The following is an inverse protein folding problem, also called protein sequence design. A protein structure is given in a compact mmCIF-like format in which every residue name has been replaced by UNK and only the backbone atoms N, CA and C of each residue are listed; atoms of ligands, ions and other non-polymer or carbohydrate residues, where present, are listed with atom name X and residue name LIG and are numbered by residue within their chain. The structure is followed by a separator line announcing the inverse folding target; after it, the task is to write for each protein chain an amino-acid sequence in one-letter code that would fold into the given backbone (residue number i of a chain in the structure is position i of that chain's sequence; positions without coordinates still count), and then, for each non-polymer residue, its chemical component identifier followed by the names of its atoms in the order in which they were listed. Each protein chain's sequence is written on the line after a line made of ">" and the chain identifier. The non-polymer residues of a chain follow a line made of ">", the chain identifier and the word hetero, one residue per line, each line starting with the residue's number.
data_IF_933932918695
#
_entry.id   IF_933932918695
#
_cell.length_a   1.000
_cell.length_b   1.000
_cell.length_c   1.000
_cell.angle_alpha   90.00
_cell.angle_beta   90.00
_cell.angle_gamma   90.00
#
_symmetry.space_group_name_H-M   'P 1'
#
loop_
_entity.id
_entity.type
_entity.pdbx_description
1 polymer ?
#
# COMPACT_ATOMS: atom_id res chain seq x y z
N UNK A 1 14.29 -58.35 -16.73
CA UNK A 1 13.51 -58.90 -16.42
C UNK A 1 12.59 -57.77 -16.71
N UNK A 2 11.42 -58.52 -17.43
CA UNK A 2 10.06 -58.12 -18.39
C UNK A 2 8.96 -57.36 -17.78
N UNK A 3 8.69 -56.13 -18.34
CA UNK A 3 6.98 -55.47 -17.87
C UNK A 3 6.15 -56.83 -18.77
N UNK A 4 4.94 -57.73 -19.06
CA UNK A 4 3.50 -56.45 -19.03
C UNK A 4 2.50 -57.33 -18.58
N UNK A 5 1.50 -56.77 -19.00
CA UNK A 5 -0.33 -57.17 -18.78
C UNK A 5 -0.74 -56.94 -17.52
N UNK A 6 -2.23 -56.14 -17.23
CA UNK A 6 -3.09 -55.77 -18.20
C UNK A 6 -4.72 -57.01 -18.04
N UNK A 7 -5.89 -56.56 -17.32
CA UNK A 7 -7.24 -56.54 -18.19
C UNK A 7 -8.29 -56.54 -16.59
N UNK A 8 -9.09 -55.42 -16.70
CA UNK A 8 -10.21 -55.29 -17.26
C UNK A 8 -11.39 -56.38 -16.29
N UNK A 9 -12.20 -55.19 -16.34
CA UNK A 9 -13.95 -55.95 -15.84
C UNK A 9 -15.03 -55.03 -15.78
N UNK A 10 -15.69 -55.17 -16.68
CA UNK A 10 -17.01 -54.23 -16.61
C UNK A 10 -18.16 -54.38 -15.50
N UNK A 11 -18.92 -53.56 -15.22
CA UNK A 11 -20.50 -53.89 -15.02
C UNK A 11 -21.12 -52.66 -15.79
N UNK A 12 -22.04 -53.00 -16.53
CA UNK A 12 -23.21 -52.14 -16.63
C UNK A 12 -24.76 -52.14 -16.11
N UNK A 13 -25.10 -51.05 -15.71
CA UNK A 13 -26.49 -51.38 -15.04
C UNK A 13 -27.57 -50.33 -15.86
N UNK A 14 -28.46 -50.78 -16.93
CA UNK A 14 -29.28 -50.09 -17.59
C UNK A 14 -30.44 -50.45 -16.78
N UNK A 15 -31.75 -49.14 -16.49
CA UNK A 15 -33.10 -49.93 -16.14
C UNK A 15 -33.79 -48.31 -16.77
N UNK A 16 -34.71 -48.97 -17.14
CA UNK A 16 -35.92 -48.42 -17.63
C UNK A 16 -37.52 -47.47 -17.18
N UNK A 17 -37.74 -46.82 -18.07
CA UNK A 17 -38.72 -45.68 -17.93
C UNK A 17 -40.28 -46.25 -17.33
N UNK A 18 -41.01 -45.83 -16.92
CA UNK A 18 -42.14 -46.23 -16.65
C UNK A 18 -43.40 -44.92 -16.51
N UNK A 19 -43.78 -44.77 -17.43
CA UNK A 19 -44.98 -43.28 -17.82
C UNK A 19 -46.16 -43.55 -17.07
N UNK A 20 -46.87 -42.72 -16.34
CA UNK A 20 -48.42 -43.16 -16.00
C UNK A 20 -48.60 -41.30 -16.22
N UNK A 21 -49.89 -40.97 -17.27
CA UNK A 21 -50.68 -40.10 -16.96
C UNK A 21 -52.11 -40.07 -16.75
N UNK A 22 -52.30 -39.30 -16.36
CA UNK A 22 -52.69 -37.61 -16.57
C UNK A 22 -53.76 -37.03 -15.25
N UNK A 23 -54.18 -35.64 -15.11
CA UNK A 23 -54.39 -35.33 -16.05
C UNK A 23 -54.12 -33.60 -15.76
N UNK A 24 -54.51 -32.75 -16.36
CA UNK A 24 -54.19 -31.40 -16.38
C UNK A 24 -54.71 -30.31 -15.41
N UNK A 25 -53.79 -29.35 -14.60
CA UNK A 25 -54.54 -28.39 -13.98
C UNK A 25 -53.35 -27.01 -15.04
N UNK A 26 -54.71 -25.99 -14.91
CA UNK A 26 -53.85 -24.61 -15.71
C UNK A 26 -52.92 -23.72 -15.29
N UNK A 27 -52.24 -23.60 -15.81
CA UNK A 27 -50.84 -22.63 -15.85
C UNK A 27 -51.00 -21.64 -14.89
N UNK A 28 -51.10 -21.52 -13.87
CA UNK A 28 -50.80 -20.44 -12.65
C UNK A 28 -49.41 -20.05 -13.33
N UNK A 29 -49.05 -18.94 -13.67
CA UNK A 29 -48.11 -18.12 -13.80
C UNK A 29 -47.45 -17.92 -12.82
N UNK A 30 -46.68 -18.70 -12.61
CA UNK A 30 -45.39 -18.21 -11.75
C UNK A 30 -44.74 -17.36 -11.90
N UNK A 31 -44.70 -16.41 -11.33
CA UNK A 31 -44.00 -14.69 -11.80
C UNK A 31 -42.84 -15.06 -11.14
N UNK A 32 -42.04 -15.23 -12.23
CA UNK A 32 -39.99 -14.98 -11.90
C UNK A 32 -40.22 -13.45 -11.36
N UNK A 33 -39.98 -13.24 -10.13
CA UNK A 33 -39.33 -11.95 -9.92
C UNK A 33 -38.21 -11.98 -10.46
N UNK A 34 -38.36 -11.37 -11.51
CA UNK A 34 -37.13 -10.98 -12.26
C UNK A 34 -36.18 -10.00 -11.84
N UNK A 35 -35.70 -10.33 -11.40
CA UNK A 35 -34.08 -8.96 -10.71
C UNK A 35 -33.53 -8.03 -12.42
N UNK A 36 -34.40 -8.13 -13.57
CA UNK A 36 -33.81 -7.42 -14.64
C UNK A 36 -34.07 -5.67 -13.70
N UNK A 37 -32.80 -5.11 -13.92
CA UNK A 37 -32.29 -4.11 -13.08
C UNK A 37 -32.09 -3.00 -12.06
N UNK A 38 -32.06 -4.53 -11.33
CA UNK A 38 -31.20 -3.90 -9.95
C UNK A 38 -29.73 -3.86 -10.05
N UNK A 39 -29.43 -3.33 -9.40
CA UNK A 39 -27.51 -2.86 -9.14
C UNK A 39 -27.19 -2.58 -7.82
N UNK A 40 -25.97 -2.78 -7.94
CA UNK A 40 -25.54 -2.50 -6.37
C UNK A 40 -24.19 -3.44 -6.46
N UNK A 41 -23.75 -3.11 -5.34
CA UNK A 41 -22.57 -4.05 -4.79
C UNK A 41 -22.46 -3.92 -3.18
N UNK A 42 -21.47 -5.34 -3.05
CA UNK A 42 -21.22 -5.33 -1.45
C UNK A 42 -20.04 -5.62 -0.71
N UNK A 43 -19.40 -4.66 -0.04
CA UNK A 43 -18.12 -4.87 0.69
C UNK A 43 -18.44 -5.26 2.11
N UNK A 44 -17.26 -6.27 2.76
CA UNK A 44 -17.14 -6.31 4.33
C UNK A 44 -15.46 -5.80 4.82
N UNK A 45 -15.37 -5.96 5.95
CA UNK A 45 -14.59 -5.51 6.37
C UNK A 45 -14.64 -6.15 7.76
N UNK A 46 -14.01 -6.52 9.24
CA UNK A 46 -13.24 -7.02 9.49
C UNK A 46 -15.02 -7.48 10.74
N UNK A 47 -15.11 -5.94 11.17
CA UNK A 47 -16.47 -6.13 12.35
C UNK A 47 -17.40 -5.90 11.47
N UNK A 48 -17.62 -5.43 9.81
CA UNK A 48 -18.88 -5.49 9.40
C UNK A 48 -19.05 -5.24 7.88
N UNK A 49 -20.07 -5.63 7.02
CA UNK A 49 -20.36 -5.17 6.09
C UNK A 49 -21.56 -4.43 5.37
N UNK A 50 -21.31 -3.93 4.86
CA UNK A 50 -22.30 -2.59 3.76
C UNK A 50 -22.65 -3.40 2.73
N UNK A 51 -23.77 -3.56 2.55
CA UNK A 51 -24.46 -3.73 0.87
C UNK A 51 -25.40 -2.78 0.46
N UNK A 52 -24.96 -2.62 -0.97
CA UNK A 52 -25.83 -1.43 -1.50
C UNK A 52 -26.92 -2.23 -2.79
N UNK A 53 -28.11 -1.26 -2.63
CA UNK A 53 -28.92 -2.44 -3.47
C UNK A 53 -30.06 -0.79 -4.48
N UNK A 54 -29.39 -0.40 -5.40
CA UNK A 54 -30.38 0.68 -6.25
C UNK A 54 -31.65 -0.32 -7.04
N UNK A 55 -32.56 0.60 -6.67
CA UNK A 55 -33.64 -0.02 -7.39
C UNK A 55 -34.37 1.16 -8.23
N UNK A 56 -35.30 0.52 -9.21
CA UNK A 56 -35.58 1.44 -10.29
C UNK A 56 -36.41 2.49 -9.94
N UNK A 57 -36.69 1.99 -9.18
CA UNK A 57 -37.58 3.57 -8.46
C UNK A 57 -36.76 4.19 -7.62
N UNK A 58 -35.66 4.59 -7.99
CA UNK A 58 -34.82 5.87 -7.51
C UNK A 58 -34.72 6.14 -6.23
N UNK A 59 -34.65 4.49 -5.45
CA UNK A 59 -34.19 4.45 -4.33
C UNK A 59 -33.23 3.25 -3.91
N UNK A 60 -32.38 3.91 -3.13
CA UNK A 60 -31.04 2.96 -2.79
C UNK A 60 -31.18 2.22 -1.61
N UNK A 61 -31.33 1.09 -1.42
CA UNK A 61 -31.54 0.61 -0.06
C UNK A 61 -30.01 -0.14 0.24
N UNK A 62 -29.92 0.18 1.82
CA UNK A 62 -28.76 -0.40 2.46
C UNK A 62 -28.30 -1.06 3.64
N UNK A 63 -27.79 -2.25 3.10
CA UNK A 63 -27.77 -3.21 4.48
C UNK A 63 -26.15 -3.35 5.47
N UNK A 64 -26.21 -2.74 6.55
CA UNK A 64 -25.01 -2.89 7.59
C UNK A 64 -25.27 -3.96 8.47
N UNK A 65 -24.57 -4.68 8.27
CA UNK A 65 -24.45 -5.69 9.17
C UNK A 65 -22.96 -6.20 9.62
N UNK A 66 -23.05 -6.62 11.08
CA UNK A 66 -21.66 -6.82 12.03
C UNK A 66 -21.66 -8.40 11.27
N UNK A 67 -20.29 -8.76 11.45
CA UNK A 67 -19.49 -9.91 11.03
C UNK A 67 -19.51 -10.95 12.71
N UNK A 68 -19.89 -10.23 13.74
CA UNK A 68 -19.89 -10.89 14.76
C UNK A 68 -18.46 -11.13 15.59
N UNK A 69 -17.46 -10.71 15.09
CA UNK A 69 -16.02 -10.62 15.22
C UNK A 69 -15.91 -10.21 17.18
N UNK A 70 -16.38 -8.76 16.63
CA UNK A 70 -16.94 -7.90 18.07
C UNK A 70 -18.30 -7.68 18.42
N UNK A 71 -18.61 -7.29 19.91
CA UNK A 71 -19.81 -6.68 20.73
C UNK A 71 -20.06 -5.64 19.53
N UNK A 72 -21.63 -5.58 19.22
CA UNK A 72 -21.80 -4.44 18.66
C UNK A 72 -22.61 -3.48 19.51
N UNK A 73 -21.80 -2.38 19.13
CA UNK A 73 -23.37 -1.48 20.31
C UNK A 73 -23.23 -0.71 19.63
N UNK A 74 -22.86 0.55 18.02
CA UNK A 74 -23.35 1.03 16.93
C UNK A 74 -22.79 0.58 15.69
N UNK A 75 -23.70 1.14 14.44
CA UNK A 75 -22.72 0.65 13.55
C UNK A 75 -23.12 2.14 12.33
N UNK A 76 -22.49 2.59 11.71
CA UNK A 76 -22.21 3.37 10.75
C UNK A 76 -21.78 3.69 9.21
N UNK A 77 -22.45 3.97 8.18
CA UNK A 77 -22.08 4.49 6.83
C UNK A 77 -22.47 5.81 6.77
N UNK A 78 -21.53 6.55 6.21
CA UNK A 78 -21.35 8.04 5.60
C UNK A 78 -21.48 8.30 3.99
N UNK A 79 -21.41 9.23 3.67
CA UNK A 79 -21.75 9.40 2.21
C UNK A 79 -20.20 10.55 2.22
N UNK A 80 -19.58 9.92 1.57
CA UNK A 80 -18.28 10.87 1.04
C UNK A 80 -16.93 10.12 1.61
N UNK A 81 -15.72 10.80 0.93
CA UNK A 81 -14.40 9.86 1.58
C UNK A 81 -13.52 10.35 2.92
N UNK A 82 -13.71 10.76 3.35
CA UNK A 82 -14.18 11.38 4.88
C UNK A 82 -15.03 12.12 5.64
N UNK A 83 -14.52 11.78 7.42
CA UNK A 83 -15.29 12.15 8.11
C UNK A 83 -16.08 13.64 8.15
N UNK A 84 -15.45 14.44 8.06
CA UNK A 84 -15.02 15.94 7.75
C UNK A 84 -16.08 16.14 6.63
N UNK A 85 -17.55 17.11 7.33
CA UNK A 85 -18.62 17.29 6.02
C UNK A 85 -19.07 15.98 5.03
N UNK A 86 -19.11 15.04 5.89
CA UNK A 86 -20.04 13.69 5.11
C UNK A 86 -21.56 13.67 5.99
N UNK A 87 -22.60 13.69 5.47
CA UNK A 87 -23.50 12.64 6.32
C UNK A 87 -23.42 11.36 6.20
N UNK A 88 -24.14 11.16 7.51
CA UNK A 88 -23.95 10.07 8.19
C UNK A 88 -24.86 9.50 8.69
N UNK A 89 -25.10 8.10 8.35
CA UNK A 89 -26.62 7.13 8.59
C UNK A 89 -25.79 6.13 9.90
N UNK A 90 -26.25 6.38 11.34
CA UNK A 90 -25.85 5.72 12.61
C UNK A 90 -27.22 4.89 13.10
N UNK A 91 -26.77 3.77 13.34
CA UNK A 91 -27.75 3.08 13.79
C UNK A 91 -27.57 2.08 15.15
N UNK A 92 -28.06 1.52 15.92
CA UNK A 92 -28.34 1.18 16.51
C UNK A 92 -29.51 0.01 17.56
N UNK A 93 -28.96 -0.64 18.07
CA UNK A 93 -30.19 -1.49 18.97
C UNK A 93 -30.45 -0.82 20.09
N UNK A 94 -31.58 -0.78 20.70
CA UNK A 94 -31.79 -0.10 22.11
C UNK A 94 -32.29 -1.06 22.92
N UNK A 95 -32.17 -1.10 24.75
CA UNK A 95 -32.32 -1.76 25.87
C UNK A 95 -33.67 -2.52 25.63
N UNK A 96 -34.70 -1.54 24.73
CA UNK A 96 -36.50 -1.78 24.76
C UNK A 96 -36.67 -2.74 23.69
N UNK A 97 -36.00 -3.13 22.98
CA UNK A 97 -35.89 -4.22 21.33
C UNK A 97 -36.07 -2.81 20.87
N UNK A 98 -36.34 -2.06 20.90
CA UNK A 98 -36.13 -0.52 19.32
C UNK A 98 -34.62 -0.28 18.96
N UNK A 99 -35.20 -0.09 17.76
CA UNK A 99 -33.73 0.58 16.75
C UNK A 99 -33.90 1.73 16.32
N UNK A 100 -32.79 2.59 17.13
CA UNK A 100 -32.62 4.01 16.45
C UNK A 100 -31.87 4.12 15.16
N UNK A 101 -32.21 4.61 14.22
CA UNK A 101 -31.31 5.53 13.39
C UNK A 101 -31.41 7.06 13.76
N UNK A 102 -30.13 7.29 13.20
CA UNK A 102 -29.72 8.73 13.84
C UNK A 102 -28.80 9.26 12.24
N UNK A 103 -29.12 10.44 11.97
CA UNK A 103 -28.60 11.22 10.70
C UNK A 103 -27.40 12.19 11.40
N UNK A 104 -26.44 12.25 11.17
CA UNK A 104 -25.46 13.39 11.85
C UNK A 104 -24.61 13.71 10.39
N UNK A 105 -23.81 14.60 11.19
CA UNK A 105 -22.88 15.23 10.17
C UNK A 105 -21.82 16.13 11.47
N UNK A 106 -20.30 16.04 11.17
CA UNK A 106 -19.60 16.39 11.98
C UNK A 106 -18.40 17.49 10.90
N UNK A 107 -17.91 18.49 11.81
CA UNK A 107 -16.86 19.88 10.41
C UNK A 107 -15.84 18.78 10.52
N UNK A 108 -15.53 17.86 10.88
CA UNK A 108 -13.76 17.42 11.64
C UNK A 108 -14.34 16.05 11.98
N UNK A 109 -13.09 15.42 12.91
CA UNK A 109 -12.91 14.04 13.50
C UNK A 109 -13.39 14.46 15.19
N UNK A 110 -14.59 14.87 14.85
CA UNK A 110 -15.21 14.90 16.33
C UNK A 110 -16.69 14.61 16.39
N UNK A 111 -17.40 14.44 17.42
CA UNK A 111 -18.42 13.76 17.88
C UNK A 111 -19.89 14.55 17.36
N UNK A 112 -20.31 13.71 16.19
CA UNK A 112 -21.13 14.45 15.12
C UNK A 112 -22.45 14.41 15.48
N UNK A 113 -23.39 15.67 15.21
CA UNK A 113 -24.58 16.13 15.78
C UNK A 113 -25.50 15.81 14.95
N UNK A 114 -26.93 15.82 15.26
CA UNK A 114 -27.59 15.10 14.51
C UNK A 114 -28.25 16.32 13.41
N UNK A 115 -28.49 16.26 12.23
CA UNK A 115 -28.73 16.98 11.10
C UNK A 115 -30.33 17.22 10.98
N UNK A 116 -30.83 18.11 11.20
CA UNK A 116 -32.29 17.96 11.27
C UNK A 116 -32.87 18.34 9.69
N UNK A 117 -32.54 18.55 8.59
CA UNK A 117 -32.75 18.23 7.36
C UNK A 117 -31.33 17.57 7.03
N UNK A 118 -31.21 16.16 6.56
CA UNK A 118 -30.22 16.02 6.08
C UNK A 118 -30.10 15.78 4.16
N UNK A 119 -29.03 15.45 3.66
CA UNK A 119 -29.31 15.71 2.01
C UNK A 119 -29.97 14.39 1.20
N UNK A 120 -30.37 13.11 1.83
CA UNK A 120 -30.97 11.94 1.71
C UNK A 120 -30.82 11.56 2.87
N UNK A 121 -32.55 11.50 3.17
CA UNK A 121 -33.18 11.30 4.50
C UNK A 121 -33.08 9.58 4.09
N UNK A 122 -32.57 9.26 5.16
CA UNK A 122 -32.85 8.00 5.85
C UNK A 122 -34.14 7.54 6.73
N UNK A 123 -34.79 6.62 6.11
CA UNK A 123 -35.75 5.49 6.29
C UNK A 123 -35.24 3.98 6.39
N UNK A 124 -35.36 3.66 7.92
CA UNK A 124 -35.29 2.34 8.55
C UNK A 124 -36.18 1.49 8.08
N UNK A 125 -35.99 -0.01 7.46
CA UNK A 125 -37.15 -1.15 7.44
C UNK A 125 -36.52 -2.09 8.52
N UNK A 126 -37.49 -2.15 9.39
CA UNK A 126 -37.35 -2.73 10.75
C UNK A 126 -37.47 -4.28 10.40
N UNK A 127 -38.05 -4.28 9.38
CA UNK A 127 -39.01 -5.60 8.93
C UNK A 127 -37.87 -6.11 7.88
N UNK A 128 -36.96 -5.68 7.49
CA UNK A 128 -35.75 -6.19 6.73
C UNK A 128 -35.15 -6.61 8.20
N UNK A 129 -34.84 -5.50 8.77
CA UNK A 129 -33.07 -5.44 9.99
C UNK A 129 -33.39 -6.72 10.93
N UNK A 130 -32.56 -7.22 11.35
CA UNK A 130 -32.35 -8.91 12.12
C UNK A 130 -31.03 -8.47 13.39
N UNK A 131 -32.09 -7.76 14.42
CA UNK A 131 -31.44 -6.97 15.75
C UNK A 131 -31.23 -7.78 16.69
N UNK A 132 -32.17 -9.07 16.80
CA UNK A 132 -32.82 -9.38 18.06
C UNK A 132 -31.41 -9.84 19.20
N UNK A 133 -31.71 -9.72 20.33
CA UNK A 133 -30.43 -10.02 21.30
C UNK A 133 -29.79 -11.62 21.03
N UNK A 134 -30.47 -12.52 20.64
CA UNK A 134 -29.66 -13.97 20.38
C UNK A 134 -28.88 -13.89 18.95
N UNK A 135 -29.26 -12.65 17.83
CA UNK A 135 -28.43 -12.81 16.56
C UNK A 135 -26.97 -12.53 16.80
N UNK A 136 -26.05 -13.66 16.24
CA UNK A 136 -24.24 -13.33 17.04
C UNK A 136 -24.07 -12.55 15.60
N UNK A 137 -24.57 -11.71 14.51
CA UNK A 137 -24.84 -11.42 13.15
C UNK A 137 -25.57 -10.26 13.07
N UNK A 138 -25.55 -9.36 14.16
CA UNK A 138 -26.59 -8.51 14.01
C UNK A 138 -26.80 -7.19 12.34
N UNK A 139 -28.15 -7.18 11.90
CA UNK A 139 -28.35 -6.46 10.68
C UNK A 139 -28.98 -5.30 10.50
N UNK A 140 -29.16 -4.32 10.02
CA UNK A 140 -29.72 -2.80 9.38
C UNK A 140 -29.83 -2.77 8.20
N UNK A 141 -31.32 -2.25 8.09
CA UNK A 141 -31.69 -1.95 6.62
C UNK A 141 -32.68 -0.86 6.58
N UNK A 142 -31.70 -0.01 5.99
CA UNK A 142 -32.89 1.39 5.69
C UNK A 142 -32.30 1.44 4.24
N UNK A 143 -33.27 2.44 3.62
CA UNK A 143 -33.36 3.25 2.03
C UNK A 143 -33.27 4.80 2.38
N UNK A 144 -32.72 4.89 0.78
CA UNK A 144 -32.22 6.29 0.93
C UNK A 144 -33.20 7.13 -0.55
N UNK A 145 -33.18 8.54 -0.78
CA UNK A 145 -33.22 8.57 -2.58
C UNK A 145 -32.21 8.19 -3.24
N UNK A 146 -31.79 7.88 -4.42
CA UNK A 146 -30.61 7.25 -4.93
C UNK A 146 -30.25 8.91 -5.56
N UNK A 147 -28.63 8.38 -5.80
CA UNK A 147 -28.09 9.63 -6.73
C UNK A 147 -28.01 8.97 -7.81
N UNK A 148 -27.29 9.63 -9.36
CA UNK A 148 -27.39 8.71 -10.46
C UNK A 148 -26.32 8.00 -10.21
N UNK A 149 -26.42 6.39 -10.39
CA UNK A 149 -25.69 5.72 -9.85
C UNK A 149 -24.02 5.10 -10.61
N UNK A 150 -23.20 5.39 -9.81
CA UNK A 150 -21.48 5.73 -9.87
C UNK A 150 -20.90 4.43 -9.96
N UNK A 151 -20.18 4.04 -10.77
CA UNK A 151 -19.15 2.74 -10.38
C UNK A 151 -17.67 2.93 -9.01
N UNK A 152 -18.39 4.37 -8.90
CA UNK A 152 -17.49 4.97 -7.47
C UNK A 152 -17.64 5.46 -6.26
N UNK A 153 -18.78 4.68 -5.50
CA UNK A 153 -19.56 5.84 -4.51
C UNK A 153 -18.62 5.55 -3.26
N UNK A 154 -17.62 7.01 -2.99
CA UNK A 154 -17.16 6.78 -1.77
C UNK A 154 -17.90 6.83 -0.67
N UNK A 155 -17.92 5.61 0.65
CA UNK A 155 -18.16 5.46 1.39
C UNK A 155 -16.99 5.49 2.68
N UNK A 156 -17.66 6.19 3.92
CA UNK A 156 -17.23 5.76 5.21
C UNK A 156 -17.58 4.91 5.86
N UNK A 157 -17.25 4.22 6.49
CA UNK A 157 -17.66 3.50 7.68
C UNK A 157 -16.75 3.12 9.20
N UNK A 158 -18.28 3.12 10.14
CA UNK A 158 -17.54 2.64 11.62
C UNK A 158 -18.41 1.77 11.76
N UNK A 159 -17.80 1.09 13.06
CA UNK A 159 -18.47 0.39 14.27
C UNK A 159 -18.07 0.91 15.82
N UNK A 160 -18.86 0.71 16.47
CA UNK A 160 -18.63 1.02 18.06
C UNK A 160 -18.78 0.05 18.72
N UNK A 161 -18.17 -0.49 19.09
CA UNK A 161 -18.99 -1.85 20.33
C UNK A 161 -19.20 -1.20 21.82
N UNK A 162 -19.91 0.20 22.34
CA UNK A 162 -20.45 0.56 23.08
C UNK A 162 -21.56 0.70 22.54
N UNK A 163 -22.85 0.37 22.85
CA UNK A 163 -24.00 0.97 22.78
C UNK A 163 -24.48 2.07 23.82
N UNK A 164 -25.27 3.20 22.96
CA UNK A 164 -25.40 4.42 23.51
C UNK A 164 -25.99 4.70 24.42
N UNK A 165 -25.95 5.08 25.38
CA UNK A 165 -26.61 5.37 27.23
C UNK A 165 -28.17 5.48 26.91
N UNK A 166 -28.81 5.37 25.31
CA UNK A 166 -30.23 5.75 25.30
C UNK A 166 -30.69 5.67 24.18
N UNK A 167 -32.54 5.62 24.08
CA UNK A 167 -32.61 5.62 22.47
C UNK A 167 -32.66 6.97 21.47
N UNK A 168 -32.23 8.22 21.97
CA UNK A 168 -32.32 9.22 21.13
C UNK A 168 -31.98 9.58 20.40
N UNK A 169 -31.73 9.72 19.17
CA UNK A 169 -31.21 10.25 17.82
C UNK A 169 -29.92 11.02 18.45
N UNK A 170 -30.00 11.81 19.13
CA UNK A 170 -29.07 12.45 19.56
C UNK A 170 -27.81 12.00 20.94
N UNK A 171 -28.46 10.86 21.01
CA UNK A 171 -27.19 10.43 22.59
C UNK A 171 -25.73 10.06 21.86
N UNK A 172 -25.23 10.93 22.95
CA UNK A 172 -23.68 10.55 22.54
C UNK A 172 -23.06 9.25 22.30
N UNK A 173 -22.09 9.24 21.76
CA UNK A 173 -21.23 8.50 21.03
C UNK A 173 -20.11 8.00 21.60
N UNK A 174 -19.33 6.70 22.25
CA UNK A 174 -17.62 6.67 22.43
C UNK A 174 -17.59 6.71 20.94
N UNK A 175 -16.69 7.40 20.66
CA UNK A 175 -15.21 7.00 19.44
C UNK A 175 -15.68 5.21 18.76
N UNK A 176 -15.74 5.12 17.67
CA UNK A 176 -16.07 3.82 17.23
C UNK A 176 -14.64 2.90 17.61
N UNK A 177 -14.84 1.74 17.55
CA UNK A 177 -13.57 0.55 17.87
C UNK A 177 -12.64 0.36 16.76
N UNK A 178 -13.47 0.82 15.11
CA UNK A 178 -12.70 0.72 13.79
C UNK A 178 -13.96 1.40 12.80
N UNK A 179 -13.29 1.80 11.90
CA UNK A 179 -13.72 2.86 11.09
C UNK A 179 -13.03 2.81 9.67
N UNK A 180 -12.62 3.10 8.54
CA UNK A 180 -12.16 3.33 7.39
C UNK A 180 -13.36 3.98 6.20
N UNK A 181 -12.84 3.85 5.06
CA UNK A 181 -13.33 4.30 3.83
C UNK A 181 -13.30 3.09 2.70
N UNK A 182 -14.02 2.79 2.18
CA UNK A 182 -14.09 2.35 0.55
C UNK A 182 -14.76 2.95 -0.23
N UNK A 183 -14.75 2.02 -1.59
CA UNK A 183 -15.65 2.96 -2.86
C UNK A 183 -17.01 1.52 -3.30
N UNK A 184 -17.74 2.16 -3.35
CA UNK A 184 -19.26 0.91 -3.60
C UNK A 184 -19.62 1.14 -5.19
N UNK A 185 -19.49 0.11 -6.00
CA UNK A 185 -19.89 -0.11 -7.45
C UNK A 185 -21.57 -0.17 -7.63
N UNK A 186 -22.20 1.32 -7.52
CA UNK A 186 -23.31 1.02 -7.56
C UNK A 186 -24.05 0.86 -8.85
N UNK A 187 -22.79 0.59 -9.52
CA UNK A 187 -23.79 0.33 -11.54
C UNK A 187 -23.21 -1.20 -11.89
N UNK A 188 -22.98 -2.37 -11.40
CA UNK A 188 -22.61 -3.78 -10.96
C UNK A 188 -24.36 -4.27 -11.11
N UNK A 189 -24.14 -5.24 -11.68
CA UNK A 189 -25.70 -5.62 -12.14
C UNK A 189 -25.83 -7.02 -10.62
N UNK A 190 -27.27 -6.95 -10.42
CA UNK A 190 -27.29 -8.09 -9.21
C UNK A 190 -28.37 -8.99 -9.46
N UNK A 191 -27.41 -10.25 -9.79
CA UNK A 191 -28.07 -11.58 -10.44
C UNK A 191 -29.09 -11.96 -9.07
N UNK A 192 -30.21 -12.74 -9.16
CA UNK A 192 -31.23 -13.29 -8.46
C UNK A 192 -30.40 -14.62 -8.03
N UNK A 193 -29.55 -14.94 -7.87
CA UNK A 193 -29.17 -16.59 -7.78
C UNK A 193 -27.81 -16.47 -7.34
N UNK A 194 -27.33 -15.89 -6.41
CA UNK A 194 -25.82 -15.92 -5.87
C UNK A 194 -26.51 -16.68 -4.63
N UNK A 195 -26.94 -18.43 -4.58
CA UNK A 195 -26.36 -19.12 -3.75
C UNK A 195 -25.06 -18.97 -3.61
N UNK A 196 -24.45 -18.77 -2.15
CA UNK A 196 -22.99 -18.64 -1.58
C UNK A 196 -22.35 -20.06 -2.01
N UNK A 197 -21.26 -20.09 -2.98
CA UNK A 197 -20.45 -20.90 -3.26
C UNK A 197 -20.53 -22.14 -1.67
N UNK A 198 -20.62 -23.38 -1.40
CA UNK A 198 -20.31 -24.00 -0.14
C UNK A 198 -18.42 -23.08 0.06
N UNK A 199 -18.21 -22.92 1.38
CA UNK A 199 -17.29 -22.56 2.08
C UNK A 199 -15.99 -23.71 1.57
N UNK A 200 -15.29 -23.62 0.23
CA UNK A 200 -14.10 -24.15 0.43
C UNK A 200 -13.46 -22.85 1.63
N UNK A 201 -12.73 -23.24 2.66
CA UNK A 201 -11.79 -22.18 3.37
C UNK A 201 -11.45 -21.10 2.73
N UNK A 202 -11.76 -19.93 2.87
CA UNK A 202 -11.92 -18.52 3.10
C UNK A 202 -11.02 -18.53 3.71
N UNK A 203 -9.54 -17.99 3.83
CA UNK A 203 -8.85 -17.21 5.42
C UNK A 203 -9.55 -16.61 6.01
N UNK A 204 -9.57 -16.83 7.44
CA UNK A 204 -10.41 -16.18 8.08
C UNK A 204 -10.01 -14.61 7.97
N UNK A 205 -11.06 -13.80 8.61
CA UNK A 205 -10.65 -12.06 7.99
C UNK A 205 -9.39 -11.75 8.81
N UNK A 206 -9.37 -12.68 10.07
CA UNK A 206 -8.79 -12.52 11.15
C UNK A 206 -6.95 -12.65 10.66
N UNK A 207 -6.61 -13.83 9.65
CA UNK A 207 -6.14 -14.28 9.14
C UNK A 207 -5.26 -12.98 7.59
N UNK A 208 -6.27 -12.86 6.90
CA UNK A 208 -6.26 -11.33 6.23
C UNK A 208 -5.62 -9.99 6.57
N UNK A 209 -6.36 -10.02 8.25
CA UNK A 209 -5.87 -8.45 8.40
C UNK A 209 -4.82 -8.50 8.94
N UNK A 210 -4.61 -9.98 9.65
CA UNK A 210 -2.77 -10.36 10.24
C UNK A 210 -1.93 -10.15 9.39
N UNK A 211 -2.04 -10.54 8.20
CA UNK A 211 -1.04 -10.45 7.53
C UNK A 211 -0.70 -9.64 6.11
N UNK A 212 -1.76 -8.50 6.11
CA UNK A 212 -1.76 -7.26 6.27
C UNK A 212 -1.22 -6.12 7.26
N UNK A 213 -1.34 -6.22 8.37
CA UNK A 213 -0.56 -6.05 9.38
C UNK A 213 1.12 -6.24 9.20
N UNK A 214 1.33 -7.62 9.05
CA UNK A 214 2.41 -8.05 8.44
C UNK A 214 3.20 -7.27 7.55
N UNK A 215 2.44 -7.19 6.80
CA UNK A 215 3.19 -6.78 5.39
C UNK A 215 3.27 -5.17 5.37
N UNK A 216 2.48 -4.68 6.45
CA UNK A 216 2.96 -3.08 6.43
C UNK A 216 3.85 -2.93 7.52
N UNK A 217 4.02 -3.69 8.50
CA UNK A 217 5.14 -4.09 10.00
C UNK A 217 6.50 -3.87 8.87
N UNK A 218 6.71 -5.36 7.70
CA UNK A 218 7.84 -5.73 7.10
C UNK A 218 7.83 -4.67 6.02
N UNK A 219 7.37 -3.64 5.99
CA UNK A 219 7.21 -2.60 4.53
C UNK A 219 8.59 -1.67 5.53
N UNK A 220 7.65 -1.52 6.56
CA UNK A 220 7.98 -0.50 7.56
C UNK A 220 9.67 -0.83 8.07
N UNK A 221 9.99 -1.84 8.47
CA UNK A 221 10.90 -2.29 8.77
C UNK A 221 11.89 -2.71 7.44
N UNK A 222 11.75 -2.82 6.53
CA UNK A 222 12.76 -3.43 5.70
C UNK A 222 13.06 -1.64 5.12
N UNK A 223 11.95 -0.82 4.48
CA UNK A 223 12.26 0.67 3.87
C UNK A 223 13.49 1.23 5.40
N UNK A 224 13.13 1.17 6.47
CA UNK A 224 13.90 1.65 7.48
C UNK A 224 15.29 1.44 7.55
N UNK A 225 15.25 -0.21 7.36
CA UNK A 225 16.56 -0.67 7.30
C UNK A 225 17.50 0.03 5.93
N UNK A 226 16.78 0.23 5.03
CA UNK A 226 17.37 0.37 3.79
C UNK A 226 17.76 1.58 3.47
N UNK A 227 16.80 2.29 3.89
CA UNK A 227 17.05 3.57 3.76
C UNK A 227 18.00 4.63 4.67
N UNK A 228 17.26 4.08 6.17
CA UNK A 228 18.27 5.01 7.16
C UNK A 228 19.12 4.06 7.51
N UNK A 229 19.39 2.57 7.69
CA UNK A 229 20.76 2.00 7.85
C UNK A 229 21.51 1.71 6.86
N UNK A 230 21.02 0.88 5.59
CA UNK A 230 22.51 1.15 4.71
C UNK A 230 22.88 2.19 3.96
N UNK A 231 21.91 2.71 3.48
CA UNK A 231 22.11 3.99 2.27
C UNK A 231 23.36 4.77 3.49
N UNK A 232 23.30 5.66 4.55
CA UNK A 232 23.71 6.07 5.06
C UNK A 232 25.41 5.55 5.91
N UNK A 233 25.20 4.40 6.12
CA UNK A 233 26.20 3.60 5.75
C UNK A 233 27.25 3.53 5.09
N UNK A 234 26.45 3.41 3.90
CA UNK A 234 27.78 3.36 2.40
C UNK A 234 28.31 4.73 2.10
N UNK A 235 27.16 5.74 2.75
CA UNK A 235 27.51 7.39 2.39
C UNK A 235 28.95 7.42 3.51
N UNK A 236 28.33 6.91 4.42
CA UNK A 236 29.64 7.13 5.50
C UNK A 236 31.03 6.60 5.00
N UNK A 237 30.87 4.99 4.80
CA UNK A 237 32.16 4.61 4.32
C UNK A 237 32.79 5.22 3.60
N UNK A 238 31.98 5.23 2.51
CA UNK A 238 32.93 6.65 1.11
C UNK A 238 33.58 7.42 1.79
N UNK A 239 32.83 8.71 2.82
CA UNK A 239 33.06 9.93 3.43
C UNK A 239 34.63 9.57 4.38
N UNK A 240 34.63 8.60 5.36
CA UNK A 240 35.74 8.00 6.23
C UNK A 240 36.61 7.10 5.47
N UNK A 241 36.33 5.76 4.43
CA UNK A 241 37.82 5.62 4.59
C UNK A 241 37.93 5.82 2.65
N UNK A 242 37.84 6.91 1.76
CA UNK A 242 38.28 7.27 0.33
C UNK A 242 39.50 7.67 0.97
N UNK A 243 40.15 8.28 1.78
CA UNK A 243 41.47 8.59 1.74
C UNK A 243 42.85 7.23 2.19
N UNK A 244 42.20 6.04 2.72
CA UNK A 244 43.07 5.63 3.13
C UNK A 244 43.37 4.19 2.72
N UNK A 245 42.08 3.53 1.95
CA UNK A 245 41.82 2.72 0.92
C UNK A 245 40.89 2.78 -0.44
N UNK A 246 41.67 1.97 -1.32
CA UNK A 246 41.08 2.25 -2.89
C UNK A 246 40.03 1.66 -2.62
N UNK A 247 39.79 0.75 -1.85
CA UNK A 247 38.16 -0.07 -1.66
C UNK A 247 37.20 0.72 -1.49
N UNK A 248 37.23 1.71 -0.63
CA UNK A 248 36.15 2.47 -0.79
C UNK A 248 34.81 2.38 -1.48
N UNK A 249 35.44 2.36 -3.04
CA UNK A 249 34.10 2.82 -3.78
C UNK A 249 33.84 1.55 -3.80
N UNK A 250 34.02 0.38 -4.48
CA UNK A 250 33.75 -0.68 -4.27
C UNK A 250 32.62 -0.93 -3.13
N UNK A 251 33.19 -0.94 -1.57
CA UNK A 251 32.25 -0.81 -0.62
C UNK A 251 31.19 -0.11 -0.67
N UNK A 252 31.38 1.10 -0.80
CA UNK A 252 30.46 2.12 -1.35
C UNK A 252 29.24 1.60 -2.46
N UNK A 253 29.78 0.78 -3.37
CA UNK A 253 28.50 1.01 -4.19
C UNK A 253 27.82 -0.60 -3.90
N UNK A 254 28.83 -1.46 -3.97
CA UNK A 254 28.17 -2.76 -3.09
C UNK A 254 27.10 -2.70 -1.87
N UNK A 255 27.24 -1.50 -1.03
CA UNK A 255 26.47 -1.51 0.01
C UNK A 255 25.18 -0.71 -0.54
N UNK A 256 25.29 0.52 -1.40
CA UNK A 256 24.43 1.32 -2.15
C UNK A 256 23.19 0.34 -3.25
N UNK A 257 24.00 -0.13 -4.28
CA UNK A 257 23.26 -1.22 -4.59
C UNK A 257 22.78 -2.40 -4.55
N UNK A 258 23.55 -3.38 -3.99
CA UNK A 258 23.41 -4.43 -3.66
C UNK A 258 22.85 -5.08 -2.61
N UNK A 259 23.19 -4.53 -1.60
CA UNK A 259 22.63 -4.89 -0.33
C UNK A 259 21.17 -4.06 -0.16
N UNK A 260 21.20 -2.41 -0.27
CA UNK A 260 20.16 -1.64 0.32
C UNK A 260 19.20 -2.02 -1.37
N UNK A 261 19.68 -2.09 -2.47
CA UNK A 261 18.53 -2.37 -3.47
C UNK A 261 17.58 -3.18 -3.12
N UNK A 262 17.84 -4.27 -3.01
CA UNK A 262 16.79 -5.76 -2.87
C UNK A 262 16.46 -5.16 -1.44
N UNK A 263 16.99 -4.77 -0.48
CA UNK A 263 15.40 -4.36 0.68
C UNK A 263 14.94 -3.49 0.60
N UNK A 264 15.21 -2.24 -0.14
CA UNK A 264 14.37 -1.36 -0.38
C UNK A 264 13.26 -1.50 -1.39
N UNK A 265 13.48 -2.43 -2.13
CA UNK A 265 12.42 -2.66 -3.43
C UNK A 265 11.52 -4.02 -2.92
N UNK A 266 12.03 -4.56 -1.81
CA UNK A 266 11.06 -5.36 -1.22
C UNK A 266 9.94 -4.71 -0.38
N UNK A 267 10.79 -3.88 0.87
CA UNK A 267 10.23 -2.92 1.65
C UNK A 267 9.15 -1.91 0.91
N UNK A 268 9.53 -1.90 -0.27
CA UNK A 268 8.03 -0.91 -1.11
C UNK A 268 7.39 -1.69 -1.79
N UNK A 269 7.64 -2.95 -2.56
CA UNK A 269 6.84 -4.17 -2.94
C UNK A 269 5.47 -4.02 -1.78
N UNK A 270 5.89 -4.21 -0.49
CA UNK A 270 4.86 -4.87 0.45
C UNK A 270 3.87 -3.53 0.97
N UNK A 271 4.68 -2.89 1.13
CA UNK A 271 3.92 -1.07 1.23
C UNK A 271 2.85 -1.18 -0.15
N UNK A 272 2.97 -1.51 -1.69
CA UNK A 272 1.85 -1.46 -2.05
C UNK A 272 1.18 -2.46 -2.13
N UNK A 273 1.48 -3.58 -1.98
CA UNK A 273 0.62 -4.89 -1.86
C UNK A 273 -0.10 -4.65 -0.37
N UNK A 274 0.08 -4.01 0.39
CA UNK A 274 -0.74 -4.04 1.51
C UNK A 274 -1.86 -2.44 0.94
N UNK A 275 -1.85 -1.92 0.32
CA UNK A 275 -3.01 -0.89 -0.29
C UNK A 275 -3.87 -1.18 -1.34
N UNK A 276 -3.13 -2.56 -1.92
CA UNK A 276 -4.05 -3.19 -2.73
C UNK A 276 -4.66 -4.26 -2.99
N UNK A 277 -5.50 -4.73 -2.15
CA UNK A 277 -6.21 -5.80 -1.95
C UNK A 277 -7.36 -6.28 -2.97
N UNK A 278 -7.42 -5.39 -3.94
CA UNK A 278 -8.08 -5.37 -5.32
C UNK A 278 -7.92 -6.61 -6.26
N UNK A 279 -6.37 -7.07 -6.20
CA UNK A 279 -5.50 -7.54 -7.33
C UNK A 279 -4.88 -8.39 -6.57
N UNK A 280 -5.09 -9.56 -5.05
CA UNK A 280 -3.84 -10.01 -4.91
C UNK A 280 -4.54 -11.89 -5.66
N UNK A 281 -4.58 -11.51 -7.12
CA UNK A 281 -4.65 -12.99 -7.79
C UNK A 281 -3.41 -13.08 -8.49
N UNK A 282 -2.58 -12.02 -8.53
CA UNK A 282 -1.26 -12.02 -9.47
C UNK A 282 0.23 -11.73 -9.16
N UNK A 283 0.36 -11.61 -7.62
CA UNK A 283 1.58 -11.52 -7.02
C UNK A 283 1.73 -12.95 -6.16
N UNK A 284 1.91 -13.63 -6.52
CA UNK A 284 2.85 -14.60 -6.19
C UNK A 284 3.45 -15.08 -7.93
N UNK A 285 5.03 -15.63 -7.41
CA UNK A 285 6.15 -15.30 -6.32
C UNK A 285 7.12 -14.19 -7.31
N UNK A 286 7.09 -12.92 -6.56
CA UNK A 286 8.18 -11.69 -7.63
C UNK A 286 9.46 -11.59 -6.35
N UNK A 287 10.55 -12.42 -5.99
CA UNK A 287 11.66 -12.75 -5.65
C UNK A 287 12.81 -12.40 -7.20
N UNK A 288 12.92 -11.43 -8.04
CA UNK A 288 13.88 -11.64 -8.91
C UNK A 288 13.92 -10.02 -9.48
N UNK A 289 15.35 -9.27 -9.45
CA UNK A 289 15.31 -8.15 -10.32
C UNK A 289 15.06 -6.67 -10.33
N UNK A 290 15.13 -6.38 -8.94
CA UNK A 290 15.13 -4.88 -8.54
C UNK A 290 15.34 -3.85 -9.84
N UNK A 291 15.54 -4.08 -10.78
CA UNK A 291 14.97 -2.94 -12.03
C UNK A 291 13.83 -2.89 -12.51
N UNK A 292 13.61 -3.91 -13.15
CA UNK A 292 11.98 -4.37 -14.05
C UNK A 292 10.88 -4.55 -12.61
N UNK A 293 11.50 -4.67 -11.46
CA UNK A 293 10.46 -4.69 -10.84
C UNK A 293 9.74 -2.86 -10.24
N UNK A 294 11.02 -2.20 -10.13
CA UNK A 294 10.79 -0.98 -9.94
C UNK A 294 9.99 -0.47 -11.33
N UNK A 295 9.93 -0.74 -12.40
CA UNK A 295 9.09 -0.04 -13.85
C UNK A 295 7.64 -0.93 -13.33
N UNK A 296 7.53 -2.15 -13.49
CA UNK A 296 6.85 -2.85 -13.11
C UNK A 296 5.52 -2.46 -11.92
N UNK A 297 6.24 -1.89 -10.65
CA UNK A 297 5.42 -1.46 -9.37
C UNK A 297 5.18 0.04 -9.64
N UNK A 298 5.51 0.43 -10.69
CA UNK A 298 5.23 1.99 -10.96
C UNK A 298 3.97 2.04 -12.02
N UNK A 299 3.93 0.87 -13.13
CA UNK A 299 3.14 0.43 -13.63
C UNK A 299 1.41 0.26 -13.15
N UNK A 300 1.58 -0.53 -11.93
CA UNK A 300 0.48 -1.12 -10.99
C UNK A 300 -0.36 0.33 -10.48
N UNK A 301 1.02 0.86 -9.41
CA UNK A 301 0.50 3.01 -9.83
C UNK A 301 -0.34 3.38 -10.39
N UNK A 302 -1.05 3.19 -11.58
CA UNK A 302 -2.14 3.92 -12.17
C UNK A 302 -3.18 3.18 -11.69
N UNK A 303 -3.52 2.33 -11.18
CA UNK A 303 -4.65 2.23 -10.25
C UNK A 303 -4.67 3.09 -8.17
N UNK A 304 -2.89 2.79 -8.01
CA UNK A 304 -2.98 3.50 -6.55
C UNK A 304 -3.44 4.92 -6.13
N UNK A 305 -4.69 4.85 -4.85
CA UNK A 305 -5.25 5.85 -4.21
C UNK A 305 -3.65 6.75 -3.74
N UNK A 306 -3.19 7.52 -4.43
CA UNK A 306 -1.91 8.14 -4.06
C UNK A 306 -2.53 9.68 -3.08
N UNK A 307 -3.23 9.41 -1.96
CA UNK A 307 -4.26 10.32 -1.46
C UNK A 307 -3.18 11.48 -0.36
N UNK A 308 -2.80 10.61 -0.13
CA UNK A 308 -1.66 11.00 1.42
C UNK A 308 0.19 10.93 0.93
N UNK A 309 0.67 12.22 1.81
CA UNK A 309 1.73 12.73 1.79
C UNK A 309 3.28 11.64 1.49
N UNK A 310 2.85 10.79 2.49
CA UNK A 310 4.02 9.26 2.51
C UNK A 310 3.79 9.03 1.37
N UNK A 311 2.76 8.05 0.86
CA UNK A 311 2.53 7.44 -0.67
C UNK A 311 3.45 8.18 -1.48
N UNK A 312 3.37 9.40 -1.85
CA UNK A 312 3.73 10.39 -3.00
C UNK A 312 5.25 10.42 -2.88
N UNK A 313 5.55 10.73 -1.95
CA UNK A 313 7.13 11.05 -1.19
C UNK A 313 7.98 9.68 -1.29
N UNK A 314 7.04 8.33 -0.90
CA UNK A 314 7.66 7.36 -1.08
C UNK A 314 8.09 6.95 -2.68
N UNK A 315 7.01 7.43 -3.65
CA UNK A 315 7.56 6.63 -4.76
C UNK A 315 8.62 8.13 -5.49
N UNK A 316 8.50 8.83 -5.00
CA UNK A 316 9.05 10.28 -5.47
C UNK A 316 11.09 9.76 -4.94
N UNK A 317 10.97 9.44 -3.91
CA UNK A 317 11.87 8.80 -3.26
C UNK A 317 12.45 7.42 -3.91
N UNK A 318 11.82 7.03 -3.87
CA UNK A 318 12.43 5.26 -4.67
C UNK A 318 12.81 5.67 -6.43
N UNK A 319 12.12 6.28 -7.11
CA UNK A 319 12.40 6.90 -8.40
C UNK A 319 13.74 7.80 -7.96
N UNK A 320 13.78 8.20 -7.38
CA UNK A 320 15.32 9.07 -6.91
C UNK A 320 16.39 8.46 -6.43
N UNK A 321 16.46 7.27 -5.89
CA UNK A 321 17.21 6.52 -5.21
C UNK A 321 17.66 5.86 -6.83
N UNK A 322 17.00 5.18 -7.74
CA UNK A 322 17.30 4.56 -8.71
C UNK A 322 18.33 5.49 -9.57
N UNK A 323 17.79 6.83 -9.83
CA UNK A 323 18.04 7.80 -10.59
C UNK A 323 19.84 8.01 -9.99
N UNK A 324 20.04 7.82 -9.26
CA UNK A 324 20.92 8.40 -8.12
C UNK A 324 22.15 7.14 -8.21
N UNK A 325 21.54 5.66 -8.10
CA UNK A 325 22.21 4.87 -8.92
C UNK A 325 22.53 4.81 -10.47
N UNK A 326 22.03 5.13 -11.43
CA UNK A 326 22.58 5.06 -12.71
C UNK A 326 22.85 6.55 -12.78
N UNK A 327 22.97 7.46 -12.43
CA UNK A 327 24.29 8.74 -12.36
C UNK A 327 25.37 8.10 -11.77
N UNK A 328 24.85 7.45 -10.82
CA UNK A 328 26.82 6.92 -10.02
C UNK A 328 27.30 6.04 -10.88
N UNK A 329 26.42 4.93 -11.33
CA UNK A 329 26.86 3.92 -12.46
C UNK A 329 27.38 4.74 -13.97
N UNK A 330 27.04 5.77 -14.28
CA UNK A 330 27.32 6.61 -15.48
C UNK A 330 28.68 7.25 -15.04
N UNK A 331 28.35 8.16 -13.85
CA UNK A 331 29.68 8.87 -13.95
C UNK A 331 31.00 8.36 -13.69
N UNK A 332 31.01 6.89 -13.53
CA UNK A 332 32.27 5.87 -12.51
C UNK A 332 32.62 4.79 -14.19
N UNK A 333 31.44 4.23 -14.39
CA UNK A 333 31.87 3.33 -15.59
C UNK A 333 31.76 3.60 -16.98
N UNK A 334 31.22 5.11 -17.06
CA UNK A 334 31.09 5.58 -18.57
C UNK A 334 32.16 6.95 -18.74
N UNK A 335 32.84 6.33 -19.44
CA UNK A 335 33.76 7.09 -19.76
C UNK A 335 33.54 8.72 -20.67
N UNK A 336 32.87 9.81 -19.61
CA UNK A 336 32.75 10.99 -20.51
C UNK A 336 33.92 11.68 -20.51
N UNK A 337 33.78 12.08 -21.96
CA UNK A 337 35.41 12.94 -21.93
C UNK A 337 35.38 14.25 -21.35
N UNK A 338 36.36 14.32 -20.22
CA UNK A 338 35.92 15.22 -19.21
C UNK A 338 36.98 16.71 -20.02
N UNK A 339 36.14 17.81 -19.99
CA UNK A 339 36.47 18.90 -20.56
C UNK A 339 37.89 19.76 -19.88
N UNK A 340 39.64 18.99 -20.26
CA UNK A 340 40.44 19.35 -19.79
C UNK A 340 41.21 19.13 -18.31
N UNK A 341 42.16 19.16 -17.72
CA UNK A 341 43.13 18.72 -16.43
C UNK A 341 42.65 19.41 -15.54
N UNK A 342 41.84 20.64 -15.51
CA UNK A 342 41.96 21.54 -14.45
C UNK A 342 41.03 21.50 -13.15
N UNK A 343 40.01 20.37 -13.00
CA UNK A 343 38.73 20.21 -11.80
C UNK A 343 38.71 19.04 -11.83
N UNK A 344 37.78 18.62 -10.61
CA UNK A 344 36.48 17.47 -10.54
C UNK A 344 35.88 17.63 -11.36
N UNK A 345 35.19 16.92 -12.38
CA UNK A 345 33.94 17.16 -13.15
C UNK A 345 32.84 17.55 -12.21
N UNK A 346 31.94 18.55 -12.24
CA UNK A 346 30.74 18.76 -11.77
C UNK A 346 29.72 18.07 -11.39
N UNK A 347 29.58 16.95 -12.04
CA UNK A 347 28.68 15.35 -11.52
C UNK A 347 29.05 15.07 -11.17
N UNK A 348 30.55 15.13 -10.37
CA UNK A 348 30.51 14.45 -8.84
C UNK A 348 29.89 15.03 -7.86
N UNK A 349 30.11 16.39 -8.21
CA UNK A 349 29.24 17.17 -6.96
C UNK A 349 27.70 16.68 -6.73
N UNK A 350 27.11 16.99 -7.78
CA UNK A 350 26.01 16.83 -8.04
C UNK A 350 25.52 15.04 -7.76
N UNK A 351 26.09 14.55 -7.92
CA UNK A 351 25.93 13.10 -7.04
C UNK A 351 25.99 13.42 -5.63
N UNK A 352 27.32 13.64 -5.07
CA UNK A 352 27.35 14.23 -4.03
C UNK A 352 25.84 14.43 -3.04
N UNK A 353 25.63 15.93 -3.67
CA UNK A 353 24.47 16.44 -2.75
C UNK A 353 23.16 16.10 -3.07
N UNK A 354 22.83 15.54 -4.16
CA UNK A 354 21.40 14.57 -4.82
C UNK A 354 21.55 13.12 -3.51
N UNK A 355 22.56 13.09 -3.80
CA UNK A 355 22.66 11.53 -2.65
C UNK A 355 22.32 12.13 -1.11
N UNK A 356 22.55 13.37 -0.11
CA UNK A 356 22.83 14.01 0.64
C UNK A 356 21.38 14.60 0.94
N UNK A 357 20.44 14.59 -0.71
CA UNK A 357 19.27 15.16 -0.58
C UNK A 357 18.11 14.17 0.33
N UNK A 358 18.67 12.49 -0.76
CA UNK A 358 18.06 11.57 -0.21
C UNK A 358 18.12 11.18 0.73
N UNK A 359 19.15 11.00 1.58
CA UNK A 359 19.44 11.06 2.82
C UNK A 359 18.13 11.82 3.98
N UNK A 360 18.13 13.08 3.45
CA UNK A 360 16.78 14.03 4.11
C UNK A 360 15.69 13.59 3.85
N UNK A 361 15.75 13.22 2.87
CA UNK A 361 13.97 12.98 2.69
C UNK A 361 13.78 11.82 2.87
N UNK A 362 14.82 10.54 2.99
CA UNK A 362 14.06 9.35 3.55
C UNK A 362 14.02 9.73 5.21
N UNK A 363 14.60 10.44 6.06
CA UNK A 363 14.29 11.11 6.97
C UNK A 363 13.02 11.43 7.78
N UNK A 364 12.59 12.52 6.45
CA UNK A 364 11.38 12.99 6.76
C UNK A 364 10.47 11.88 5.79
N UNK A 365 10.30 10.69 5.24
CA UNK A 365 9.47 9.93 4.73
C UNK A 365 9.29 8.45 5.63
N UNK A 366 10.33 8.49 6.33
CA UNK A 366 10.23 7.35 7.63
C UNK A 366 9.19 7.79 8.81
N UNK A 367 9.61 9.68 9.06
CA UNK A 367 9.03 10.35 10.09
C UNK A 367 7.38 10.37 9.66
N UNK A 368 6.92 10.58 8.42
CA UNK A 368 5.26 10.78 7.61
C UNK A 368 4.28 9.12 8.36
N UNK A 369 6.04 7.81 7.66
CA UNK A 369 5.11 6.81 8.15
C UNK A 369 4.76 6.79 9.53
N UNK A 370 5.73 6.86 10.59
CA UNK A 370 5.56 6.60 11.97
C UNK A 370 4.89 7.48 12.41
N UNK A 371 4.31 8.59 11.95
CA UNK A 371 3.76 9.99 12.69
C UNK A 371 2.36 9.71 12.14
N UNK A 372 2.03 9.63 10.73
CA UNK A 372 0.81 9.91 10.15
C UNK A 372 0.22 8.64 9.81
N UNK A 373 1.26 7.71 9.44
CA UNK A 373 0.25 6.27 8.55
C UNK A 373 -0.11 5.42 9.73
N UNK A 374 1.21 5.50 10.41
CA UNK A 374 1.02 3.77 11.65
C UNK A 374 -0.66 4.77 12.41
N UNK A 375 -0.48 5.53 13.13
CA UNK A 375 -1.84 5.52 13.95
C UNK A 375 -2.70 5.76 12.84
N UNK A 376 -2.99 6.24 12.13
CA UNK A 376 -4.27 5.86 11.01
C UNK A 376 -4.39 4.28 10.93
N UNK A 377 -3.21 3.49 10.94
CA UNK A 377 -3.50 2.02 10.64
C UNK A 377 -3.85 0.88 11.82
N UNK A 378 -3.58 1.81 12.66
CA UNK A 378 -3.23 1.13 14.15
C UNK A 378 -4.24 1.75 15.23
N UNK A 379 -4.62 2.47 15.26
CA UNK A 379 -5.12 3.33 16.24
C UNK A 379 -4.50 3.20 17.30
N UNK A 380 -3.21 2.97 17.60
CA UNK A 380 -2.30 3.20 18.06
C UNK A 380 -0.65 4.09 17.71
N UNK A 381 -0.39 4.91 18.57
CA UNK A 381 0.94 5.84 19.25
C UNK A 381 2.01 4.96 19.06
N UNK A 382 2.58 5.08 17.85
CA UNK A 382 4.52 4.47 18.04
C UNK A 382 4.81 4.97 19.17
N UNK A 383 5.63 4.12 20.20
CA UNK A 383 5.86 4.64 21.41
C UNK A 383 6.84 5.42 21.02
N UNK A 384 7.38 6.46 22.37
CA UNK A 384 7.95 7.26 22.53
C UNK A 384 9.19 7.09 22.47
N UNK A 385 10.37 5.89 22.30
CA UNK A 385 11.40 5.53 22.08
C UNK A 385 11.47 5.41 20.49
N UNK A 386 10.39 5.10 19.75
CA UNK A 386 10.73 5.62 18.41
C UNK A 386 11.60 6.98 17.56
N UNK A 387 10.26 7.74 18.04
CA UNK A 387 10.51 9.27 17.67
C UNK A 387 11.85 9.61 18.58
N UNK A 388 12.51 9.31 19.61
CA UNK A 388 13.26 9.57 20.33
C UNK A 388 14.99 8.84 19.94
N UNK A 389 14.69 7.85 19.33
CA UNK A 389 15.50 6.83 18.03
C UNK A 389 15.76 8.03 16.56
N UNK A 390 14.52 8.34 16.11
CA UNK A 390 14.70 8.82 14.90
C UNK A 390 15.19 10.12 15.52
N UNK A 391 15.01 10.74 16.33
CA UNK A 391 15.59 12.15 16.36
C UNK A 391 17.45 12.02 16.48
N UNK A 392 17.63 11.12 17.34
CA UNK A 392 19.03 10.88 17.38
C UNK A 392 19.88 10.45 16.07
N UNK A 393 18.91 9.68 15.73
CA UNK A 393 19.49 9.20 13.96
C UNK A 393 19.68 10.22 13.09
N UNK A 394 18.65 10.97 13.32
CA UNK A 394 18.75 12.12 11.87
C UNK A 394 19.84 13.24 12.54
N UNK A 395 20.31 13.37 13.43
CA UNK A 395 21.67 14.01 14.30
C UNK A 395 22.55 13.79 13.96
N UNK A 396 22.73 12.32 14.60
CA UNK A 396 24.19 11.78 14.01
C UNK A 396 24.81 11.45 13.14
N UNK A 397 23.58 10.92 11.82
CA UNK A 397 24.58 11.14 10.76
C UNK A 397 24.76 12.42 9.65
N UNK A 398 24.01 13.13 9.75
CA UNK A 398 24.69 14.43 9.75
C UNK A 398 26.48 14.90 10.43
N UNK A 399 26.03 14.89 11.74
CA UNK A 399 27.30 15.21 11.98
C UNK A 399 28.27 14.37 11.87
N UNK A 400 28.19 12.13 11.96
CA UNK A 400 29.13 11.96 11.48
C UNK A 400 29.61 12.31 9.95
N UNK A 401 28.79 12.86 9.10
CA UNK A 401 28.97 13.05 7.70
C UNK A 401 30.13 14.37 7.95
N UNK A 402 29.89 15.37 8.42
CA UNK A 402 30.28 16.68 8.64
C UNK A 402 31.58 16.83 9.33
N UNK A 403 31.84 15.36 10.57
CA UNK A 403 32.84 15.47 10.78
C UNK A 403 33.68 14.81 10.05
N UNK A 404 33.46 13.71 9.10
CA UNK A 404 34.46 13.14 8.35
C UNK A 404 34.79 14.30 6.99
N UNK A 405 34.63 15.48 6.56
CA UNK A 405 35.04 16.54 5.83
C UNK A 405 35.99 17.38 5.99
N UNK A 406 36.73 16.66 7.86
CA UNK A 406 38.22 16.98 8.17
C UNK A 406 39.21 16.57 7.49
N UNK A 407 38.80 15.71 6.70
CA UNK A 407 39.76 15.06 5.87
C UNK A 407 39.81 15.17 4.62
N UNK A 408 39.22 16.10 4.00
CA UNK A 408 39.19 17.07 2.59
C UNK A 408 40.74 17.42 2.34
N UNK A 409 41.50 18.23 3.27
CA UNK A 409 42.59 18.31 3.00
C UNK A 409 43.79 17.19 2.72
N UNK A 410 43.98 16.26 3.44
CA UNK A 410 44.36 14.99 3.06
C UNK A 410 43.71 14.13 1.58
N UNK A 411 42.73 14.57 1.07
CA UNK A 411 42.04 14.01 0.21
C UNK A 411 42.46 15.04 -1.06
N UNK A 412 42.51 16.10 -1.12
CA UNK A 412 43.23 16.91 -2.22
C UNK A 412 44.41 17.24 -2.09
N UNK A 413 45.33 16.87 -0.92
CA UNK A 413 46.83 16.70 -1.31
C UNK A 413 47.00 15.21 -2.12
N UNK A 414 46.55 14.24 -1.66
CA UNK A 414 46.59 13.05 -2.61
C UNK A 414 46.00 13.10 -3.97
N UNK A 415 44.86 13.81 -4.50
CA UNK A 415 44.61 14.01 -5.94
C UNK A 415 45.30 15.29 -6.52
N UNK A 416 45.90 15.97 -5.82
CA UNK A 416 47.14 17.08 -6.27
C UNK A 416 48.26 15.95 -6.81
N UNK A 417 48.74 15.49 -5.95
CA UNK A 417 49.57 14.19 -6.06
C UNK A 417 49.59 13.51 -7.28
N UNK A 418 48.53 12.50 -7.73
CA UNK A 418 48.23 11.95 -8.76
C UNK A 418 48.20 12.56 -9.69
N UNK A 419 48.10 13.45 -10.12
CA UNK A 419 48.28 14.98 -11.03
C UNK A 419 49.33 15.12 -11.42
N UNK A 420 50.05 15.62 -10.56
CA UNK A 420 51.91 15.55 -10.69
C UNK A 420 52.25 14.03 -11.38
N UNK A 421 51.98 13.02 -10.92
CA UNK A 421 52.57 11.79 -11.27
C UNK A 421 52.09 11.52 -12.81
N UNK A 422 50.65 11.84 -13.30
CA UNK A 422 50.16 11.64 -14.44
C UNK A 422 51.02 12.46 -15.66
N UNK A 423 51.22 13.69 -15.08
CA UNK A 423 51.80 14.54 -16.08
C UNK A 423 53.20 14.59 -16.36
N UNK A 424 54.36 13.36 -15.26
CA UNK A 424 55.57 13.24 -15.34
C UNK A 424 55.90 12.25 -16.21
N UNK A 425 54.96 11.20 -16.29
CA UNK A 425 55.29 10.15 -17.48
C UNK A 425 55.04 10.36 -18.92
N UNK A 426 54.48 11.42 -19.27
CA UNK A 426 53.31 11.59 -20.70
C UNK A 426 55.08 12.58 -21.55
N UNK A 427 55.69 12.77 -20.66
CA UNK A 427 57.01 13.63 -21.51
C UNK A 427 58.37 12.74 -21.80
N UNK A 428 58.64 11.38 -21.21
CA UNK A 428 59.53 10.66 -21.73
C UNK A 428 59.62 10.00 -22.76
N UNK A 429 58.50 9.97 -23.75
CA UNK A 429 58.35 9.15 -25.15
C UNK A 429 58.57 9.50 -26.26
N UNK A 430 59.90 11.04 -26.24
CA UNK A 430 59.59 12.05 -27.47
C UNK A 430 61.44 11.98 -27.42
N UNK A 431 62.36 11.40 -28.32
CA UNK A 431 63.21 11.35 -28.99
C UNK A 431 64.73 10.67 -28.00
N UNK A 432 64.67 9.52 -28.90
CA UNK A 432 65.81 9.28 -29.00
C UNK A 432 66.01 9.37 -30.47
N UNK A 433 67.18 10.56 -30.80
CA UNK A 433 68.29 10.46 -31.91
C UNK A 433 69.33 9.38 -31.91
N UNK A 434 68.98 8.73 -32.98
CA UNK A 434 70.10 7.92 -33.34
C UNK A 434 71.01 8.50 -34.52
N UNK A 435 72.26 8.09 -34.41
CA UNK A 435 73.11 9.07 -35.13
C UNK A 435 73.38 8.19 -36.72
N UNK A 436 72.95 8.80 -37.76
CA UNK A 436 74.33 8.93 -38.92
C UNK A 436 75.34 7.45 -39.12
N UNK A 437 74.97 7.41 -40.24
CA UNK A 437 75.73 5.68 -40.72
C UNK A 437 76.67 6.74 -41.68
N UNK A 438 77.48 6.77 -41.86
CA UNK A 438 78.70 7.42 -42.83
C UNK A 438 79.35 5.85 -43.32
N UNK A 439 79.31 6.45 -45.05
CA UNK A 439 80.15 5.32 -45.53
C UNK A 439 81.56 4.57 -45.38
N UNK A 440 81.72 3.55 -45.60
CA UNK A 440 82.93 3.36 -46.94
C UNK A 440 84.33 3.06 -46.24
N UNK A 441 85.04 1.73 -46.74
CA UNK A 441 86.49 1.43 -46.55
C UNK A 441 87.51 0.88 -45.79
N UNK A 442 87.87 -0.74 -45.51
CA UNK A 442 88.27 -1.39 -46.30
C UNK A 442 87.99 -2.61 -45.90
#
# INVERSE_FOLDING_TARGET
>A
MFLPLLTAALALGVARASSIQHPADPPQTRATNSSSGLTGDSKCVDLMCIAAVVFPNATTQYTLSSTGSSSLGWIAMGFGAQMANSPMVIVWPNADGSVTLSQRMAPGEVMPTVVASPPRLASLDVGLSSFASSNAKPSFVYTVPSVPATSSQAVIWAFGGTPPDNASPSAPLIQHLDSGTFNLDLTLPIAANATAPPPTAAPTSDDSEHARFMRIVAHGVLCTVGFLGLLPLGVLVARWTRTFTPHWFTSHWVIQSVLSGPIIVAGVALGIHAVDESQSLLSGPIIVAGVALGIHAVDESHGMHLDDTHKKLGIALFVLYFAQLAFGALIHFVRVASAGPARRPPQNYAHAIMGLLILALAGWQVRTGFRTEYPEWTTGRVPMGVETLWIVWVVIIPVAYLAGLALLPRQFRQERARRAGAGGSGSAAGIVRGPEMREGSE
#
